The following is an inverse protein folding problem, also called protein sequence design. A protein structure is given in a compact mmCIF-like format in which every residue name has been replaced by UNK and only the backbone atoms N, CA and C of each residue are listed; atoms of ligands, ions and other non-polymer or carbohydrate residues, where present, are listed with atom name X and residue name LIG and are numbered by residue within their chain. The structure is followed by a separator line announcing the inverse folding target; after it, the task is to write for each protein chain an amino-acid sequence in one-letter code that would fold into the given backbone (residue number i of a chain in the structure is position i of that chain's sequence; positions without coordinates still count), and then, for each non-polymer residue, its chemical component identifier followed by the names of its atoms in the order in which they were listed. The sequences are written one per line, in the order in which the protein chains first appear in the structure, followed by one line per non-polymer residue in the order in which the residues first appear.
data_IF_346807868205
#
_entry.id   IF_346807868205
#
_cell.length_a   1.000
_cell.length_b   1.000
_cell.length_c   1.000
_cell.angle_alpha   90.00
_cell.angle_beta   90.00
_cell.angle_gamma   90.00
#
_symmetry.space_group_name_H-M   'P 1'
#
loop_
_entity.id
_entity.type
_entity.pdbx_description
1 polymer ?
#
# COMPACT_ATOMS: atom_id res chain seq x y z
N UNK A 1 4.14 -25.47 18.36
CA UNK A 1 3.60 -24.42 18.17
C UNK A 1 4.54 -23.51 16.56
N UNK A 2 3.39 -23.34 15.53
CA UNK A 2 4.13 -22.97 14.65
C UNK A 2 4.45 -21.86 14.40
N UNK A 3 5.35 -20.94 14.06
CA UNK A 3 6.01 -19.66 14.18
C UNK A 3 5.12 -19.04 13.17
N UNK A 4 4.46 -17.82 13.44
CA UNK A 4 3.66 -16.90 13.11
C UNK A 4 3.75 -16.37 11.69
N UNK A 5 5.25 -16.92 11.43
CA UNK A 5 5.80 -16.06 10.04
C UNK A 5 6.31 -17.02 9.18
N UNK A 6 5.29 -17.31 7.79
CA UNK A 6 5.96 -17.81 6.54
C UNK A 6 7.57 -17.90 6.49
N UNK A 7 8.08 -18.57 5.61
CA UNK A 7 9.50 -18.63 5.23
C UNK A 7 9.74 -17.45 4.06
N UNK A 8 10.44 -16.74 4.28
CA UNK A 8 10.86 -15.36 3.34
C UNK A 8 9.98 -14.02 3.35
N UNK A 9 8.98 -14.59 4.73
CA UNK A 9 8.41 -13.15 5.38
C UNK A 9 9.68 -12.08 6.30
N UNK A 10 9.26 -10.89 6.25
CA UNK A 10 10.64 -9.83 7.32
C UNK A 10 9.47 -9.30 8.41
N UNK A 11 9.93 -9.26 9.08
CA UNK A 11 8.94 -8.37 10.56
C UNK A 11 8.65 -6.69 9.97
N UNK A 12 9.48 -6.28 9.15
CA UNK A 12 8.68 -5.32 8.64
C UNK A 12 9.46 -4.56 7.60
N UNK A 13 9.05 -3.14 7.19
CA UNK A 13 9.63 -2.60 6.34
C UNK A 13 9.57 -1.03 6.00
N UNK A 14 9.85 -0.40 5.99
CA UNK A 14 10.05 1.40 5.88
C UNK A 14 10.57 1.90 4.74
N UNK A 15 10.10 3.11 3.76
CA UNK A 15 10.48 3.52 3.34
C UNK A 15 11.55 4.98 3.84
N UNK A 16 12.51 5.79 3.32
CA UNK A 16 12.62 6.89 3.44
C UNK A 16 12.24 8.15 2.35
N UNK A 17 11.75 8.97 1.95
CA UNK A 17 11.01 9.32 0.98
C UNK A 17 11.67 10.50 0.54
N UNK A 18 12.35 10.97 1.50
CA UNK A 18 13.23 12.56 1.50
C UNK A 18 13.29 12.76 0.04
N UNK A 19 13.86 12.15 -0.55
CA UNK A 19 14.85 12.09 -1.96
C UNK A 19 13.80 12.34 -3.04
N UNK A 20 12.49 11.62 -3.21
CA UNK A 20 11.52 11.62 -3.93
C UNK A 20 10.86 13.05 -3.99
N UNK A 21 10.12 14.14 -2.75
CA UNK A 21 10.51 15.23 -2.60
C UNK A 21 11.16 16.10 -3.08
N UNK A 22 12.63 15.50 -2.92
CA UNK A 22 13.51 16.71 -3.31
C UNK A 22 14.01 17.05 -4.47
N UNK A 23 13.84 15.62 -5.56
CA UNK A 23 14.40 15.54 -6.84
C UNK A 23 13.23 15.50 -7.52
N UNK A 24 12.02 15.37 -7.35
CA UNK A 24 10.97 15.28 -8.33
C UNK A 24 9.73 16.22 -7.98
N UNK A 25 9.98 16.86 -6.52
CA UNK A 25 8.55 17.26 -5.82
C UNK A 25 7.61 16.87 -5.18
N UNK A 26 7.64 15.42 -5.22
CA UNK A 26 6.79 14.61 -4.97
C UNK A 26 6.74 14.20 -3.52
N UNK A 27 5.75 14.29 -3.07
CA UNK A 27 4.98 14.17 -2.19
C UNK A 27 3.83 13.38 -2.08
N UNK A 28 2.91 12.33 -0.78
CA UNK A 28 1.63 11.65 -0.93
C UNK A 28 0.69 12.44 -0.28
N UNK A 29 -0.22 12.68 -1.12
CA UNK A 29 -1.45 13.54 -0.79
C UNK A 29 -2.30 13.05 -0.15
N UNK A 30 -2.19 11.55 0.41
CA UNK A 30 -3.54 11.16 0.93
C UNK A 30 -2.93 10.45 2.05
N UNK A 31 -3.75 10.65 3.09
CA UNK A 31 -3.67 10.04 4.34
C UNK A 31 -3.16 8.40 4.24
N UNK A 32 -2.71 7.83 5.56
CA UNK A 32 -3.01 6.18 5.18
C UNK A 32 -4.46 5.71 5.26
N UNK A 33 -5.26 6.43 6.13
CA UNK A 33 -6.77 6.06 6.77
C UNK A 33 -7.28 6.38 5.14
N UNK A 34 -7.08 7.31 4.08
CA UNK A 34 -7.50 7.46 2.82
C UNK A 34 -7.56 6.64 1.88
N UNK A 35 -5.81 6.08 1.59
CA UNK A 35 -5.40 4.98 1.00
C UNK A 35 -6.18 3.55 1.43
N UNK A 36 -6.46 3.21 2.89
CA UNK A 36 -7.27 1.88 2.94
C UNK A 36 -8.70 2.08 2.55
N UNK A 37 -8.85 3.38 3.09
CA UNK A 37 -10.67 3.74 2.54
C UNK A 37 -10.75 3.36 1.08
N UNK A 38 -9.98 4.02 0.45
CA UNK A 38 -9.99 3.86 -0.77
C UNK A 38 -9.73 2.32 -1.41
N UNK A 39 -8.90 1.48 -1.43
CA UNK A 39 -8.68 0.73 -1.22
C UNK A 39 -9.45 -0.50 -0.88
N UNK A 40 -10.41 -0.15 -0.36
CA UNK A 40 -11.76 -1.03 0.28
C UNK A 40 -12.53 -0.14 -0.39
N UNK A 41 -13.28 0.63 -0.84
CA UNK A 41 -14.11 0.81 -1.70
C UNK A 41 -13.74 0.67 -3.41
N UNK A 42 -12.35 -0.01 -3.57
CA UNK A 42 -12.41 -0.44 -4.81
C UNK A 42 -12.73 -1.62 -4.99
N UNK A 43 -12.93 -2.55 -4.11
CA UNK A 43 -13.27 -4.11 -4.05
C UNK A 43 -14.31 -4.31 -4.81
N UNK A 44 -15.70 -3.70 -4.44
CA UNK A 44 -16.66 -3.85 -5.52
C UNK A 44 -16.60 -3.69 -6.71
N UNK A 45 -15.89 -2.91 -7.23
CA UNK A 45 -15.71 -1.82 -8.30
C UNK A 45 -14.99 -2.71 -9.38
N UNK A 46 -13.91 -3.45 -8.81
CA UNK A 46 -12.87 -3.93 -9.52
C UNK A 46 -13.78 -5.33 -10.43
N UNK A 47 -14.92 -5.71 -9.95
CA UNK A 47 -15.24 -7.35 -9.91
C UNK A 47 -15.89 -6.96 -11.22
N UNK A 48 -16.47 -5.24 -11.98
CA UNK A 48 -17.59 -5.42 -12.27
C UNK A 48 -16.66 -4.69 -13.88
N UNK A 49 -15.12 -3.81 -13.92
CA UNK A 49 -14.49 -3.71 -14.33
C UNK A 49 -13.36 -4.22 -15.14
N UNK A 50 -13.15 -5.44 -14.33
CA UNK A 50 -11.91 -6.08 -14.13
C UNK A 50 -12.52 -7.96 -14.58
N UNK A 51 -13.09 -7.18 -15.98
CA UNK A 51 -13.89 -9.26 -16.44
C UNK A 51 -12.88 -9.76 -17.20
N UNK A 52 -12.68 -10.93 -16.96
CA UNK A 52 -11.29 -11.83 -18.20
C UNK A 52 -12.22 -11.58 -19.56
#
# INVERSE_FOLDING_TARGET
MAPLVWPGDVTGGCTKSDRAAELLGWTPKLSLEDGIRSALDWIPVRDELLKD
#
